data_IF_399825194591
#
_entry.id   IF_399825194591
#
_cell.length_a   1.000
_cell.length_b   1.000
_cell.length_c   1.000
_cell.angle_alpha   90.00
_cell.angle_beta   90.00
_cell.angle_gamma   90.00
#
_symmetry.space_group_name_H-M   'P 1'
#
loop_
_entity.id
_entity.type
_entity.pdbx_description
1 polymer ?
#
# COMPACT_ATOMS: atom_id res chain seq x y z
N UNK A 1 -15.31 11.98 -29.29
CA UNK A 1 -14.74 10.80 -29.12
C UNK A 1 -14.38 10.87 -27.94
N UNK A 2 -15.20 9.79 -27.26
CA UNK A 2 -15.12 9.95 -25.71
C UNK A 2 -15.91 8.74 -25.51
N UNK A 3 -15.86 8.37 -23.73
CA UNK A 3 -16.34 7.39 -22.90
C UNK A 3 -15.08 6.70 -22.58
N UNK A 4 -13.69 6.69 -23.43
CA UNK A 4 -12.83 5.42 -22.66
C UNK A 4 -11.58 6.16 -21.99
N UNK A 5 -11.62 7.48 -21.45
CA UNK A 5 -10.59 7.63 -20.37
C UNK A 5 -11.18 6.92 -19.24
N UNK A 6 -10.65 5.95 -18.71
CA UNK A 6 -10.39 5.47 -17.43
C UNK A 6 -11.58 5.41 -16.07
N UNK A 7 -12.15 4.46 -16.27
CA UNK A 7 -12.61 3.42 -15.21
C UNK A 7 -11.58 3.82 -14.40
N UNK A 8 -11.11 4.57 -13.85
CA UNK A 8 -10.13 4.47 -12.51
C UNK A 8 -11.15 4.28 -11.45
N UNK A 9 -10.69 2.99 -10.83
CA UNK A 9 -11.32 2.34 -10.21
C UNK A 9 -11.03 2.32 -8.87
N UNK A 10 -11.93 3.50 -8.25
CA UNK A 10 -11.15 3.96 -7.11
C UNK A 10 -10.84 2.51 -6.18
N UNK A 11 -9.57 2.80 -5.67
CA UNK A 11 -8.90 1.78 -4.64
C UNK A 11 -9.03 2.70 -3.43
N UNK A 12 -9.92 1.58 -2.42
CA UNK A 12 -10.19 2.08 -1.68
C UNK A 12 -10.12 0.67 -0.33
N UNK A 13 -9.03 0.68 -0.01
CA UNK A 13 -8.38 -0.48 0.89
C UNK A 13 -9.01 -0.27 1.85
N UNK A 14 -9.31 0.20 2.57
CA UNK A 14 -10.04 0.30 4.25
C UNK A 14 -11.85 0.14 4.11
N UNK A 15 -12.60 0.36 2.93
CA UNK A 15 -13.64 0.19 3.16
C UNK A 15 -14.13 -1.18 2.34
N UNK A 16 -13.33 -1.60 1.61
CA UNK A 16 -13.43 -3.05 0.81
C UNK A 16 -12.96 -4.32 1.39
N UNK A 17 -12.45 -4.07 2.92
CA UNK A 17 -11.85 -4.76 3.52
C UNK A 17 -13.03 -5.41 4.69
N UNK A 18 -13.56 -4.09 5.14
CA UNK A 18 -14.95 -4.54 5.80
C UNK A 18 -16.00 -5.72 5.81
N UNK A 19 -16.93 -6.59 6.56
CA UNK A 19 -17.27 -7.48 6.48
C UNK A 19 -18.40 -7.28 7.11
N UNK A 20 -19.36 -7.28 6.08
CA UNK A 20 -20.94 -7.04 6.33
C UNK A 20 -21.26 -8.59 6.83
N UNK A 21 -21.53 -8.95 8.37
CA UNK A 21 -21.89 -9.97 9.11
C UNK A 21 -23.32 -10.46 8.64
N UNK A 22 -24.29 -9.71 8.40
CA UNK A 22 -25.69 -9.98 8.22
C UNK A 22 -25.99 -10.42 6.82
N UNK A 23 -24.57 -9.97 5.68
CA UNK A 23 -25.19 -10.62 4.47
C UNK A 23 -23.44 -11.42 4.16
N UNK A 24 -23.53 -12.54 4.81
CA UNK A 24 -22.45 -13.46 4.76
C UNK A 24 -22.26 -14.24 3.33
N UNK A 25 -23.43 -14.91 2.76
CA UNK A 25 -23.55 -15.30 1.54
C UNK A 25 -23.20 -14.27 0.47
N UNK A 26 -23.34 -13.10 0.10
CA UNK A 26 -22.79 -11.91 -0.49
C UNK A 26 -21.70 -11.87 -0.79
N UNK A 27 -21.19 -11.48 0.64
CA UNK A 27 -19.51 -11.62 1.31
C UNK A 27 -18.77 -12.71 0.16
N UNK A 28 -19.02 -13.65 0.48
CA UNK A 28 -18.25 -14.97 0.08
C UNK A 28 -18.55 -14.63 -1.24
N UNK A 29 -19.69 -14.23 -2.32
CA UNK A 29 -19.50 -14.72 -3.69
C UNK A 29 -18.45 -13.18 -4.59
N UNK A 30 -18.57 -12.16 -3.76
CA UNK A 30 -17.86 -10.68 -4.05
C UNK A 30 -16.38 -11.05 -4.09
N UNK A 31 -15.95 -12.21 -2.78
CA UNK A 31 -14.82 -12.21 -2.26
C UNK A 31 -13.59 -12.36 -3.18
N UNK A 32 -13.87 -13.49 -4.33
CA UNK A 32 -12.83 -13.57 -5.54
C UNK A 32 -13.14 -12.71 -6.08
N UNK A 33 -13.51 -11.82 -6.67
CA UNK A 33 -14.04 -10.61 -7.37
C UNK A 33 -12.90 -9.53 -7.11
N UNK A 34 -12.85 -8.99 -5.73
CA UNK A 34 -12.14 -8.06 -4.77
C UNK A 34 -11.16 -9.03 -4.71
N UNK A 35 -10.88 -9.57 -4.51
CA UNK A 35 -8.79 -10.63 -4.56
C UNK A 35 -8.49 -10.26 -5.79
N UNK A 36 -9.39 -10.39 -7.10
CA UNK A 36 -8.79 -10.29 -8.07
C UNK A 36 -8.49 -8.79 -8.83
N UNK A 37 -9.68 -7.85 -8.10
CA UNK A 37 -9.22 -6.31 -8.29
C UNK A 37 -7.86 -6.02 -7.68
N UNK A 38 -7.70 -6.33 -6.43
CA UNK A 38 -6.25 -6.04 -5.93
C UNK A 38 -5.26 -6.50 -6.30
N UNK A 39 -5.25 -7.75 -6.85
CA UNK A 39 -3.84 -8.59 -7.19
C UNK A 39 -3.49 -8.24 -8.54
N UNK A 40 -4.78 -7.68 -9.35
CA UNK A 40 -4.31 -6.40 -10.64
C UNK A 40 -3.58 -5.43 -10.34
N UNK A 41 -4.49 -4.80 -8.88
CA UNK A 41 -3.73 -3.80 -8.83
C UNK A 41 -2.33 -3.64 -8.39
N UNK A 42 -2.20 -4.35 -8.15
CA UNK A 42 -0.63 -4.72 -7.09
C UNK A 42 0.39 -5.12 -8.29
N UNK A 43 -0.18 -6.05 -9.52
CA UNK A 43 0.83 -6.24 -10.57
C UNK A 43 1.06 -4.86 -11.28
N UNK A 44 0.16 -4.19 -11.55
CA UNK A 44 -0.10 -3.01 -12.34
C UNK A 44 1.04 -2.08 -11.75
N UNK A 45 0.82 -1.78 -10.34
CA UNK A 45 1.73 -0.83 -9.71
C UNK A 45 3.41 -1.89 -9.09
N UNK A 46 3.75 -2.62 -9.56
CA UNK A 46 4.41 -3.61 -9.36
C UNK A 46 6.01 -2.97 -10.72
N UNK A 47 4.45 -3.18 -12.22
CA UNK A 47 5.25 -3.12 -13.09
C UNK A 47 5.87 -1.15 -13.28
N UNK A 48 4.46 -0.48 -12.37
CA UNK A 48 5.41 0.78 -12.71
C UNK A 48 6.34 1.31 -11.50
N UNK A 49 6.33 0.29 -10.47
CA UNK A 49 7.92 0.37 -9.80
C UNK A 49 9.03 0.10 -10.60
N UNK A 50 8.83 -1.44 -11.09
CA UNK A 50 9.94 -1.84 -11.95
C UNK A 50 10.60 -1.40 -13.05
N UNK A 51 9.52 -0.01 -14.05
CA UNK A 51 9.84 0.69 -14.96
C UNK A 51 10.68 1.76 -14.75
N UNK A 52 10.41 2.22 -12.66
CA UNK A 52 10.68 3.66 -12.60
C UNK A 52 11.88 3.32 -11.98
N UNK A 53 12.51 1.93 -11.78
CA UNK A 53 13.55 1.61 -11.66
C UNK A 53 14.56 1.76 -12.51
N UNK A 54 14.23 1.16 -13.50
CA UNK A 54 14.93 0.76 -14.84
C UNK A 54 15.24 2.33 -15.05
N UNK A 55 14.57 3.46 -15.12
CA UNK A 55 14.57 4.85 -15.20
C UNK A 55 15.63 5.47 -14.55
N UNK A 56 15.48 4.89 -13.30
CA UNK A 56 16.65 5.99 -12.65
C UNK A 56 17.62 5.44 -12.64
N UNK A 57 17.94 4.23 -13.21
CA UNK A 57 19.23 3.53 -12.91
C UNK A 57 20.15 4.09 -14.55
N UNK A 58 19.10 4.39 -15.42
CA UNK A 58 19.88 4.73 -16.51
C UNK A 58 19.95 5.92 -16.30
N UNK A 59 18.88 7.26 -15.63
CA UNK A 59 19.05 8.43 -15.72
C UNK A 59 21.07 8.65 -15.10
N UNK A 60 20.84 7.93 -14.18
CA UNK A 60 21.99 7.38 -12.76
C UNK A 60 23.34 7.42 -14.32
N UNK A 61 23.01 6.21 -14.95
CA UNK A 61 24.15 6.04 -15.83
C UNK A 61 24.66 6.97 -16.81
N UNK A 62 23.87 7.77 -17.70
CA UNK A 62 23.37 9.00 -18.48
C UNK A 62 24.62 10.34 -17.64
N UNK A 63 24.20 10.40 -16.29
CA UNK A 63 24.82 11.35 -15.56
C UNK A 63 26.21 10.90 -15.40
N UNK A 64 26.22 9.53 -14.91
CA UNK A 64 27.65 9.49 -14.53
C UNK A 64 28.80 9.75 -16.27
N UNK A 65 28.25 9.40 -17.25
CA UNK A 65 28.73 9.47 -18.50
C UNK A 65 29.44 10.88 -18.60
N UNK A 66 28.10 11.52 -18.23
CA UNK A 66 27.85 13.36 -18.88
C UNK A 66 28.92 13.92 -17.76
N UNK A 67 29.34 13.55 -16.50
CA UNK A 67 30.41 13.77 -15.81
C UNK A 67 31.45 13.53 -15.87
N UNK A 68 31.62 12.59 -16.70
CA UNK A 68 32.63 12.25 -17.22
C UNK A 68 33.35 12.81 -18.13
N UNK A 69 32.26 13.20 -19.28
CA UNK A 69 32.80 13.61 -20.45
C UNK A 69 32.98 15.37 -20.53
N UNK A 70 32.20 15.90 -19.49
CA UNK A 70 32.13 17.34 -19.11
C UNK A 70 32.16 18.07 -17.47
N UNK A 71 33.53 17.46 -17.34
CA UNK A 71 33.47 17.57 -15.64
C UNK A 71 33.92 19.41 -15.05
N UNK A 72 34.09 20.06 -16.15
CA UNK A 72 33.47 21.22 -15.84
C UNK A 72 32.92 22.30 -15.76
N UNK A 73 31.78 21.41 -16.55
CA UNK A 73 30.23 21.98 -16.62
C UNK A 73 29.97 21.78 -14.92
N UNK A 74 30.03 20.32 -14.98
CA UNK A 74 29.45 19.67 -13.65
C UNK A 74 30.35 20.52 -11.96
N UNK A 75 31.44 21.49 -12.25
CA UNK A 75 32.79 22.37 -11.68
C UNK A 75 33.51 20.91 -10.63
N UNK A 76 33.70 19.97 -11.51
CA UNK A 76 34.32 18.88 -10.60
C UNK A 76 35.97 19.17 -10.94
N UNK A 77 36.92 19.69 -9.90
CA UNK A 77 38.33 19.56 -9.96
C UNK A 77 39.34 18.46 -9.71
N UNK A 78 38.92 17.51 -9.41
CA UNK A 78 38.90 15.85 -9.66
C UNK A 78 38.21 14.97 -9.98
N UNK A 79 38.23 14.39 -10.98
CA UNK A 79 37.36 13.03 -11.32
C UNK A 79 37.64 12.05 -10.58
N UNK A 80 37.01 11.71 -9.63
CA UNK A 80 36.96 10.70 -8.44
C UNK A 80 35.42 9.93 -8.73
N UNK A 81 35.24 8.64 -8.17
CA UNK A 81 34.27 8.21 -8.11
C UNK A 81 33.21 8.67 -7.03
N UNK A 82 33.59 9.25 -5.50
CA UNK A 82 33.07 9.95 -4.78
C UNK A 82 32.74 11.03 -5.67
N UNK A 83 33.32 12.36 -5.83
CA UNK A 83 32.51 12.96 -6.54
C UNK A 83 31.50 12.99 -7.37
N UNK A 84 32.09 12.05 -8.62
CA UNK A 84 30.93 11.67 -9.32
C UNK A 84 29.32 11.62 -8.66
N UNK A 85 29.17 10.15 -7.83
CA UNK A 85 28.53 10.27 -7.33
C UNK A 85 27.62 10.86 -6.49
N UNK A 86 28.71 11.95 -5.75
CA UNK A 86 28.05 13.08 -5.19
C UNK A 86 27.43 13.91 -6.05
N UNK A 87 28.15 14.06 -6.74
CA UNK A 87 27.40 15.02 -7.81
C UNK A 87 25.66 15.01 -8.68
N UNK A 88 25.90 13.45 -9.14
CA UNK A 88 24.52 12.88 -9.29
C UNK A 88 23.84 12.60 -8.81
N UNK A 89 24.08 12.60 -7.05
CA UNK A 89 23.12 12.66 -5.66
C UNK A 89 22.20 14.37 -5.61
N UNK A 90 23.00 15.22 -6.39
CA UNK A 90 22.28 16.70 -6.46
C UNK A 90 22.09 16.97 -7.94
N UNK A 91 21.99 16.39 -8.69
CA UNK A 91 21.44 16.45 -10.24
C UNK A 91 20.18 16.26 -9.47
N UNK A 92 19.11 17.84 -10.14
CA UNK A 92 17.93 17.78 -9.77
C UNK A 92 16.96 16.15 -10.77
N UNK A 93 17.49 16.14 -11.63
CA UNK A 93 16.79 14.92 -12.62
C UNK A 93 16.78 13.90 -11.90
N UNK A 94 18.40 13.28 -11.69
CA UNK A 94 18.02 12.02 -10.61
C UNK A 94 17.85 11.79 -9.20
N UNK A 95 17.17 13.60 -8.58
CA UNK A 95 16.39 13.37 -7.73
C UNK A 95 14.52 13.42 -7.67
N UNK A 96 14.89 14.02 -8.31
CA UNK A 96 13.15 13.94 -9.54
C UNK A 96 12.85 12.23 -9.46
N UNK A 97 13.94 11.26 -9.71
CA UNK A 97 13.32 10.39 -10.92
C UNK A 97 13.41 9.32 -9.66
N UNK A 98 14.34 9.46 -8.45
CA UNK A 98 14.55 8.84 -6.89
C UNK A 98 13.48 8.96 -6.64
N UNK A 99 12.39 10.36 -6.45
CA UNK A 99 11.43 10.45 -5.76
C UNK A 99 10.03 9.95 -6.90
N UNK A 100 10.27 9.80 -7.58
CA UNK A 100 9.27 8.98 -8.44
C UNK A 100 8.97 7.65 -8.12
N UNK A 101 10.44 6.77 -8.48
CA UNK A 101 10.77 5.60 -7.78
C UNK A 101 10.26 5.25 -6.27
N UNK A 102 10.44 6.07 -5.59
CA UNK A 102 10.27 6.22 -3.48
C UNK A 102 8.45 5.85 -3.79
N UNK A 103 7.68 6.23 -4.69
CA UNK A 103 6.48 6.78 -4.44
C UNK A 103 5.76 5.39 -5.50
N UNK A 104 6.19 5.70 -6.73
CA UNK A 104 5.73 3.80 -6.56
C UNK A 104 6.07 2.95 -6.29
N UNK A 105 6.91 2.51 -5.47
CA UNK A 105 7.69 1.47 -4.47
C UNK A 105 6.66 1.35 -3.49
N UNK A 106 6.27 2.62 -2.98
CA UNK A 106 5.47 2.62 -1.73
C UNK A 106 4.27 2.48 -1.84
N UNK A 107 3.00 2.72 -3.30
CA UNK A 107 2.06 2.21 -3.67
C UNK A 107 2.13 0.65 -4.26
N UNK A 108 2.91 -0.23 -4.36
CA UNK A 108 3.60 -1.14 -4.57
C UNK A 108 3.24 -2.24 -3.50
N UNK A 109 4.10 -1.37 -2.46
CA UNK A 109 3.91 -1.87 -0.87
C UNK A 109 2.36 -2.18 -0.65
N UNK A 110 1.71 -0.90 -0.06
CA UNK A 110 0.50 -0.64 0.44
C UNK A 110 -0.67 -1.73 -0.78
N UNK A 111 -0.46 -1.95 -2.02
CA UNK A 111 -0.91 -2.92 -3.09
C UNK A 111 -1.25 -4.28 -2.41
N UNK A 112 0.43 -4.45 -2.04
CA UNK A 112 0.63 -5.92 -1.60
C UNK A 112 0.11 -6.36 -0.16
N UNK A 113 0.45 -5.17 0.14
CA UNK A 113 -0.70 -5.39 2.03
C UNK A 113 -2.28 -5.24 1.65
N UNK A 114 -2.89 -4.62 1.10
CA UNK A 114 -4.16 -5.14 0.91
C UNK A 114 -4.36 -6.35 0.15
N UNK A 115 -3.64 -7.00 -1.02
CA UNK A 115 -3.94 -8.51 -1.06
C UNK A 115 -4.03 -9.63 -0.17
N UNK A 116 -2.76 -8.93 0.55
CA UNK A 116 -2.26 -10.09 1.70
C UNK A 116 -3.76 -10.00 3.27
N UNK A 117 -4.31 -8.79 3.29
CA UNK A 117 -5.57 -8.33 3.61
C UNK A 117 -6.30 -9.21 3.69
N UNK A 118 -6.70 -9.40 1.95
CA UNK A 118 -7.85 -9.87 1.47
C UNK A 118 -7.65 -11.52 1.72
N UNK A 119 -6.62 -11.72 1.56
CA UNK A 119 -6.57 -13.49 1.76
C UNK A 119 -6.77 -13.35 3.50
N UNK A 120 -6.07 -12.92 4.37
CA UNK A 120 -7.11 -12.64 5.67
C UNK A 120 -8.39 -12.64 5.97
N UNK A 121 -9.41 -11.51 5.11
CA UNK A 121 -10.23 -11.90 5.33
C UNK A 121 -11.24 -12.86 4.48
N UNK A 122 -10.66 -13.78 3.92
CA UNK A 122 -11.21 -15.25 3.82
C UNK A 122 -11.29 -16.13 4.81
N UNK A 123 -10.14 -16.17 5.49
CA UNK A 123 -9.95 -16.78 6.84
C UNK A 123 -11.21 -16.24 7.65
N UNK A 124 -10.90 -14.60 7.90
CA UNK A 124 -12.50 -13.97 8.70
C UNK A 124 -13.58 -14.67 8.48
N UNK A 125 -14.24 -14.12 6.72
CA UNK A 125 -15.51 -14.79 6.41
C UNK A 125 -15.56 -16.72 6.71
N UNK A 126 -14.75 -17.27 6.86
CA UNK A 126 -14.58 -18.97 7.32
C UNK A 126 -14.80 -18.75 8.45
N UNK A 127 -14.14 -18.36 9.40
CA UNK A 127 -14.84 -18.34 10.36
C UNK A 127 -15.92 -18.13 10.75
N UNK A 128 -16.34 -17.07 10.30
CA UNK A 128 -17.90 -16.34 10.79
C UNK A 128 -19.06 -17.11 10.18
N UNK A 129 -18.82 -17.77 8.67
CA UNK A 129 -19.76 -18.97 8.47
C UNK A 129 -20.30 -20.23 9.58
N UNK A 130 -18.95 -20.10 10.13
CA UNK A 130 -18.64 -21.75 11.09
C UNK A 130 -19.34 -21.22 12.32
N UNK A 131 -19.15 -20.02 12.86
CA UNK A 131 -19.30 -19.43 13.85
C UNK A 131 -21.23 -18.80 13.83
N UNK A 132 -21.72 -18.68 12.65
CA UNK A 132 -22.90 -18.73 12.31
C UNK A 132 -23.73 -20.03 12.14
N UNK A 133 -22.88 -21.40 11.37
CA UNK A 133 -23.59 -22.39 11.68
C UNK A 133 -23.76 -22.83 12.97
N UNK A 134 -22.83 -22.60 13.90
CA UNK A 134 -23.26 -23.17 15.57
C UNK A 134 -24.05 -21.84 16.52
N UNK A 135 -24.76 -21.58 15.48
CA UNK A 135 -26.10 -20.58 15.86
C UNK A 135 -25.17 -19.50 17.28
N UNK A 136 -24.21 -19.18 17.17
CA UNK A 136 -23.31 -18.37 17.87
C UNK A 136 -24.07 -17.07 18.03
N UNK A 137 -24.64 -16.46 17.16
CA UNK A 137 -25.42 -15.14 16.97
C UNK A 137 -27.30 -15.53 17.35
N UNK A 138 -27.92 -16.76 17.63
CA UNK A 138 -29.49 -17.11 17.51
C UNK A 138 -29.64 -17.10 19.16
N UNK A 139 -28.38 -17.05 19.74
CA UNK A 139 -29.14 -16.63 21.70
C UNK A 139 -30.12 -15.76 21.69
N UNK A 140 -31.21 -16.02 23.29
CA UNK A 140 -31.65 -14.88 23.53
C UNK A 140 -31.09 -13.44 23.97
N UNK A 141 -31.51 -12.63 23.06
CA UNK A 141 -31.12 -10.83 23.10
C UNK A 141 -31.16 -10.77 24.54
N UNK A 142 -30.24 -10.94 25.38
CA UNK A 142 -29.80 -9.49 25.93
C UNK A 142 -29.21 -8.55 25.47
N UNK A 143 -29.82 -7.42 25.07
CA UNK A 143 -29.04 -6.50 24.29
C UNK A 143 -27.49 -6.33 24.01
N UNK A 144 -26.77 -7.10 23.50
CA UNK A 144 -24.92 -6.76 23.72
C UNK A 144 -25.52 -5.68 22.81
N UNK A 145 -25.11 -4.31 23.02
CA UNK A 145 -24.72 -3.23 22.46
C UNK A 145 -23.36 -3.50 21.93
N UNK A 146 -23.18 -4.15 20.46
CA UNK A 146 -21.70 -4.23 20.25
C UNK A 146 -20.76 -3.23 19.76
N UNK A 147 -21.58 -2.22 19.13
CA UNK A 147 -20.82 -0.69 18.89
C UNK A 147 -20.45 -0.14 20.85
N UNK A 148 -21.10 -0.48 21.74
CA UNK A 148 -20.78 0.38 23.12
C UNK A 148 -19.87 -0.20 23.55
N UNK A 149 -19.96 -1.80 23.34
CA UNK A 149 -18.68 -2.97 23.71
C UNK A 149 -17.22 -2.35 22.69
N UNK A 150 -17.50 -2.44 21.62
CA UNK A 150 -16.54 -1.77 20.78
C UNK A 150 -15.64 -0.57 20.86
N UNK A 151 -16.97 1.24 21.32
CA UNK A 151 -16.21 1.84 21.86
C UNK A 151 -15.34 1.45 23.17
N UNK A 152 -15.93 1.25 24.04
CA UNK A 152 -15.53 0.97 25.05
C UNK A 152 -13.54 0.12 25.22
N UNK A 153 -13.84 -0.76 24.37
CA UNK A 153 -12.65 -1.43 24.27
C UNK A 153 -11.40 -0.96 23.30
N UNK A 154 -11.81 0.22 21.92
CA UNK A 154 -11.28 0.96 21.75
C UNK A 154 -10.55 1.96 22.68
N UNK A 155 -11.65 2.73 23.75
CA UNK A 155 -11.23 3.64 24.92
C UNK A 155 -10.37 2.67 25.60
N UNK A 156 -10.16 1.71 25.97
CA UNK A 156 -9.40 0.67 26.34
C UNK A 156 -8.17 1.06 26.12
N UNK A 157 -8.26 0.93 25.02
CA UNK A 157 -6.65 0.49 23.99
C UNK A 157 -6.36 1.74 24.02
N UNK A 158 -6.63 2.93 23.40
CA UNK A 158 -6.23 4.53 23.09
C UNK A 158 -5.81 4.72 24.99
N UNK A 159 -6.15 4.40 26.28
CA UNK A 159 -5.80 4.44 27.22
C UNK A 159 -4.66 4.19 27.54
N UNK A 160 -4.32 2.98 27.18
CA UNK A 160 -3.00 2.02 27.31
C UNK A 160 -1.81 2.46 26.54
N UNK A 161 -1.94 3.09 25.25
CA UNK A 161 -1.31 3.73 24.45
C UNK A 161 -1.10 5.03 25.37
N UNK A 162 -2.05 5.64 25.60
CA UNK A 162 -1.59 6.89 26.37
C UNK A 162 -0.54 7.14 27.31
N UNK A 163 -0.73 6.00 27.76
CA UNK A 163 -0.22 5.47 29.25
C UNK A 163 1.26 4.97 28.74
N UNK A 164 1.83 4.65 27.94
CA UNK A 164 3.02 4.41 27.28
C UNK A 164 3.79 4.99 26.96
N UNK A 165 3.15 6.45 26.66
CA UNK A 165 3.88 7.70 25.75
C UNK A 165 4.46 8.67 26.65
N UNK A 166 3.74 8.71 27.99
CA UNK A 166 3.73 9.37 29.03
C UNK A 166 5.07 8.78 29.80
N UNK A 167 5.63 7.18 29.55
CA UNK A 167 6.88 6.76 30.31
C UNK A 167 7.98 6.45 29.92
N UNK A 168 8.06 7.68 28.34
CA UNK A 168 9.38 7.95 27.64
C UNK A 168 9.53 9.09 27.72
#
# INVERSE_FOLDING_TARGET
MDEKKTKMTRINFEDDIEIDHEALDIEWLEQPGKMLKYSRYSADTRQIMDMTKERLELVRAELDQQIRQYPDFYQIAKITEGSIQSTILKDPEYRKTAEEYINAKHEYELAQGAVKAFDQRKTALENLVRLHGASYFAGPSIPRNLSEERKARDQEVNKRIRMRRNKR
#
